data_IF_254601927489
#
_entry.id   IF_254601927489
#
_cell.length_a   1.000
_cell.length_b   1.000
_cell.length_c   1.000
_cell.angle_alpha   90.00
_cell.angle_beta   90.00
_cell.angle_gamma   90.00
#
_symmetry.space_group_name_H-M   'P 1'
#
loop_
_entity.id
_entity.type
_entity.pdbx_description
1 polymer ?
#
# COMPACT_ATOMS: atom_id res chain seq x y z
N UNK A 1 -31.58 0.56 11.40
CA UNK A 1 -31.55 0.94 10.27
C UNK A 1 -30.51 1.69 10.24
N UNK A 2 -28.72 1.80 9.74
CA UNK A 2 -27.90 3.21 9.45
C UNK A 2 -28.67 3.48 8.28
N UNK A 3 -28.68 4.83 8.37
CA UNK A 3 -28.90 5.58 7.04
C UNK A 3 -27.52 5.98 6.51
N UNK A 4 -27.41 5.76 4.88
CA UNK A 4 -25.71 5.90 4.09
C UNK A 4 -25.92 7.28 3.72
N UNK A 5 -25.19 7.93 3.48
CA UNK A 5 -25.15 9.23 3.31
C UNK A 5 -24.42 8.97 1.62
N UNK A 6 -25.56 9.35 0.57
CA UNK A 6 -25.39 8.92 -0.54
C UNK A 6 -24.66 9.79 -1.47
N UNK A 7 -24.22 9.87 -2.58
CA UNK A 7 -23.23 11.04 -3.12
C UNK A 7 -21.79 11.38 -2.17
N UNK A 8 -21.01 10.69 -1.23
CA UNK A 8 -19.95 10.82 -0.31
C UNK A 8 -19.14 9.62 -0.28
N UNK A 9 -17.96 9.88 -0.69
CA UNK A 9 -16.26 8.61 -0.87
C UNK A 9 -16.12 9.49 0.40
N UNK A 10 -15.45 8.51 1.45
CA UNK A 10 -13.95 9.51 2.08
C UNK A 10 -13.12 8.32 2.43
N UNK A 11 -11.92 8.62 2.07
CA UNK A 11 -10.81 7.89 1.48
C UNK A 11 -9.70 7.84 3.47
N UNK A 12 -9.29 6.43 3.11
CA UNK A 12 -8.42 6.62 4.89
C UNK A 12 -7.19 5.96 4.01
N UNK A 13 -6.30 7.02 4.30
CA UNK A 13 -4.56 6.54 3.82
C UNK A 13 -4.06 5.73 4.91
N UNK A 14 -3.44 4.56 4.03
CA UNK A 14 -2.88 3.43 4.81
C UNK A 14 -1.73 3.63 4.15
N UNK A 15 -0.59 2.52 5.30
CA UNK A 15 0.82 2.00 4.66
C UNK A 15 0.53 0.64 4.94
N UNK A 16 1.18 -0.26 4.44
CA UNK A 16 1.36 -1.51 4.45
C UNK A 16 2.93 -2.23 3.72
N UNK A 17 3.06 -3.17 4.65
CA UNK A 17 4.50 -3.87 3.82
C UNK A 17 5.68 -4.33 4.85
N UNK A 18 6.44 -4.34 4.43
CA UNK A 18 7.25 -5.57 5.72
C UNK A 18 8.88 -4.16 5.91
N UNK A 19 9.69 -4.68 7.14
CA UNK A 19 10.93 -4.35 7.28
C UNK A 19 11.60 -5.82 7.77
N UNK A 20 12.90 -5.84 7.48
CA UNK A 20 13.50 -6.86 7.51
C UNK A 20 14.98 -6.86 7.67
N UNK A 21 15.43 -7.31 8.37
CA UNK A 21 17.14 -7.54 8.61
C UNK A 21 17.94 -8.69 8.50
N UNK A 22 19.04 -8.85 8.06
CA UNK A 22 19.67 -9.98 8.63
C UNK A 22 19.77 -10.92 9.97
N UNK A 23 18.80 -11.83 10.22
CA UNK A 23 19.31 -12.69 11.78
C UNK A 23 20.71 -12.45 12.56
N UNK A 24 20.45 -11.59 13.52
CA UNK A 24 21.92 -11.95 14.41
C UNK A 24 22.24 -12.72 14.74
N UNK A 25 23.13 -13.82 15.23
CA UNK A 25 23.97 -15.04 15.87
C UNK A 25 23.01 -15.09 17.22
N UNK A 26 22.98 -14.10 18.12
CA UNK A 26 22.38 -13.76 19.20
C UNK A 26 20.82 -13.59 19.62
N UNK A 27 20.05 -13.81 18.28
CA UNK A 27 18.68 -13.24 18.47
C UNK A 27 18.28 -15.16 17.78
N UNK A 28 19.03 -15.81 17.52
CA UNK A 28 18.95 -17.49 17.02
C UNK A 28 18.26 -18.15 18.27
N UNK A 29 17.17 -18.22 18.56
CA UNK A 29 16.68 -19.18 19.52
C UNK A 29 16.92 -20.91 19.35
N UNK A 30 16.34 -21.79 20.34
CA UNK A 30 16.40 -23.63 19.84
C UNK A 30 15.27 -23.54 18.72
N UNK A 31 14.07 -22.68 18.74
CA UNK A 31 12.81 -22.74 18.27
C UNK A 31 13.11 -22.11 16.81
N UNK A 32 14.13 -21.57 16.48
CA UNK A 32 14.44 -20.53 15.40
C UNK A 32 15.40 -21.86 14.28
N UNK A 33 14.66 -21.98 13.10
CA UNK A 33 15.16 -23.27 12.36
C UNK A 33 16.60 -22.67 11.57
N UNK A 34 17.54 -23.66 11.33
CA UNK A 34 18.94 -23.07 11.20
C UNK A 34 19.03 -22.52 9.91
N UNK A 35 18.11 -22.42 8.97
CA UNK A 35 18.11 -22.06 7.51
C UNK A 35 17.71 -20.67 7.57
N UNK A 36 16.82 -19.86 8.61
CA UNK A 36 16.60 -19.07 8.51
C UNK A 36 17.75 -17.75 8.22
N UNK A 37 17.44 -16.71 7.91
CA UNK A 37 18.71 -16.02 7.36
C UNK A 37 18.80 -14.76 7.72
N UNK A 38 16.61 -13.84 8.06
CA UNK A 38 15.98 -12.72 8.50
C UNK A 38 15.34 -12.98 9.05
N UNK A 39 15.40 -12.10 10.36
CA UNK A 39 14.01 -11.37 10.93
C UNK A 39 13.31 -10.53 10.13
N UNK A 40 11.77 -10.70 9.89
CA UNK A 40 11.57 -9.76 9.59
C UNK A 40 9.85 -9.47 10.06
N UNK A 41 9.41 -8.00 9.88
CA UNK A 41 8.36 -7.35 10.06
C UNK A 41 7.35 -7.55 9.38
N UNK A 42 6.20 -8.08 8.93
CA UNK A 42 4.82 -7.38 8.19
C UNK A 42 4.13 -6.40 8.70
N UNK A 43 3.72 -5.26 8.24
CA UNK A 43 2.53 -4.35 9.10
C UNK A 43 1.27 -4.04 8.28
N UNK A 44 0.58 -3.37 8.81
CA UNK A 44 -0.73 -2.58 8.31
C UNK A 44 -0.32 -0.99 9.39
N UNK A 45 -0.65 -0.09 8.98
CA UNK A 45 -0.69 1.11 9.86
C UNK A 45 -1.17 2.31 9.19
N UNK A 46 -1.69 3.24 9.89
CA UNK A 46 -2.60 4.73 8.98
C UNK A 46 -0.97 5.22 9.07
N UNK A 47 -1.39 6.25 7.69
CA UNK A 47 -0.19 7.46 7.26
C UNK A 47 0.15 8.25 7.93
N UNK A 48 -0.69 8.79 8.93
CA UNK A 48 -0.32 9.45 10.31
C UNK A 48 -0.27 8.41 11.14
N UNK A 49 0.34 8.70 12.09
CA UNK A 49 1.10 7.98 13.28
C UNK A 49 0.45 8.63 14.82
N UNK A 50 -0.57 9.19 14.25
CA UNK A 50 -1.57 9.87 15.45
C UNK A 50 -3.09 9.27 15.48
N UNK A 51 -3.52 8.71 14.33
CA UNK A 51 -4.74 7.82 13.98
C UNK A 51 -5.08 6.36 15.10
N UNK A 52 -6.08 6.67 15.48
CA UNK A 52 -6.64 5.14 16.01
C UNK A 52 -7.72 4.89 15.16
N UNK A 53 -6.97 3.40 14.64
CA UNK A 53 -7.89 2.45 13.18
C UNK A 53 -8.96 1.65 14.26
N UNK A 54 -8.52 1.13 15.52
CA UNK A 54 -9.44 0.63 16.19
C UNK A 54 -10.93 0.89 16.10
N UNK A 55 -11.46 2.14 16.45
CA UNK A 55 -12.60 1.82 16.23
C UNK A 55 -13.70 1.63 14.91
N UNK A 56 -12.63 0.98 13.38
CA UNK A 56 -13.00 0.57 12.37
C UNK A 56 -12.72 -0.80 11.90
N UNK A 57 -11.13 -1.04 12.49
CA UNK A 57 -10.76 -2.05 12.37
C UNK A 57 -11.23 -3.30 13.53
N UNK A 58 -11.84 -4.15 13.25
CA UNK A 58 -11.88 -5.27 14.65
C UNK A 58 -10.88 -5.94 14.57
N UNK A 59 -10.06 -6.34 12.77
CA UNK A 59 -8.27 -7.45 13.40
C UNK A 59 -8.04 -7.40 12.02
N UNK A 60 -6.48 -7.38 11.88
CA UNK A 60 -5.91 -7.73 10.84
C UNK A 60 -5.46 -9.00 10.54
N UNK A 61 -5.65 -9.80 9.59
CA UNK A 61 -5.25 -11.28 9.73
C UNK A 61 -4.15 -11.32 8.17
N UNK A 62 -3.06 -11.58 8.72
CA UNK A 62 -1.43 -11.72 7.66
C UNK A 62 -1.63 -13.21 7.69
N UNK A 63 -1.80 -13.84 6.56
CA UNK A 63 -1.53 -14.92 5.90
C UNK A 63 -0.25 -15.19 5.01
N UNK A 64 0.47 -16.00 5.81
CA UNK A 64 1.75 -16.67 5.46
C UNK A 64 1.57 -17.45 4.63
N UNK A 65 3.10 -17.51 4.20
CA UNK A 65 3.24 -18.91 3.41
C UNK A 65 2.77 -20.24 4.17
N UNK A 66 3.08 -21.85 3.30
CA UNK A 66 1.99 -22.45 3.92
C UNK A 66 2.88 -23.47 5.07
N UNK A 67 4.04 -23.14 4.64
CA UNK A 67 5.62 -23.86 5.39
C UNK A 67 6.07 -23.31 6.84
N UNK A 68 4.90 -22.13 7.11
CA UNK A 68 5.16 -21.57 8.32
C UNK A 68 3.98 -22.20 9.56
N UNK A 69 4.09 -22.42 10.78
CA UNK A 69 3.21 -22.98 12.27
C UNK A 69 2.19 -21.80 11.89
N UNK A 70 0.79 -22.02 11.92
CA UNK A 70 -0.09 -21.59 12.18
C UNK A 70 -0.28 -20.10 10.66
N UNK A 71 0.16 -20.88 9.95
CA UNK A 71 0.17 -19.63 8.59
C UNK A 71 -0.46 -18.68 8.61
N UNK A 72 -2.15 -18.48 9.06
CA UNK A 72 -2.89 -17.66 9.59
C UNK A 72 -2.66 -16.61 10.71
N UNK A 73 -2.21 -15.56 10.71
CA UNK A 73 -2.21 -14.94 12.29
C UNK A 73 -3.12 -13.68 12.09
N UNK A 74 -3.91 -14.00 13.22
CA UNK A 74 -5.12 -12.66 13.37
C UNK A 74 -4.30 -11.83 14.54
N UNK A 75 -4.45 -10.39 14.39
CA UNK A 75 -3.55 -9.46 15.59
C UNK A 75 -5.14 -8.63 15.05
N UNK A 76 -5.71 -8.28 16.35
CA UNK A 76 -7.19 -7.60 17.01
C UNK A 76 -7.17 -6.47 17.27
N UNK A 77 -5.32 -6.01 17.73
CA UNK A 77 -5.39 -4.47 18.26
C UNK A 77 -3.66 -4.33 18.08
N UNK A 78 -3.91 -2.45 17.14
CA UNK A 78 -2.75 -2.37 17.10
C UNK A 78 -1.54 -2.47 18.22
N UNK A 79 -0.43 -2.33 17.56
CA UNK A 79 0.03 -1.77 16.34
C UNK A 79 -0.13 -3.35 15.40
N UNK A 80 -0.65 -2.97 14.28
CA UNK A 80 -1.44 -4.68 13.46
C UNK A 80 0.23 -4.73 12.81
N UNK A 81 0.79 -5.83 13.42
CA UNK A 81 2.29 -6.44 12.91
C UNK A 81 2.56 -7.99 13.26
N UNK A 82 3.27 -8.61 12.40
CA UNK A 82 3.48 -9.79 12.96
C UNK A 82 4.76 -10.19 12.24
N UNK A 83 5.78 -10.26 13.64
CA UNK A 83 7.14 -10.90 12.96
C UNK A 83 7.39 -11.84 13.23
N UNK A 84 8.65 -12.66 12.26
CA UNK A 84 8.63 -14.29 12.08
C UNK A 84 10.45 -14.15 11.59
N UNK A 85 10.79 -15.16 11.56
CA UNK A 85 12.04 -15.54 11.01
C UNK A 85 11.88 -15.91 9.57
N UNK A 86 12.88 -16.08 8.46
CA UNK A 86 12.78 -16.56 7.49
C UNK A 86 13.86 -16.33 6.43
N UNK A 87 13.75 -16.93 5.36
CA UNK A 87 14.93 -17.17 4.00
C UNK A 87 14.26 -16.49 2.75
N UNK A 88 13.35 -16.67 2.44
CA UNK A 88 12.54 -16.93 1.42
C UNK A 88 11.87 -15.57 1.03
N UNK A 89 11.72 -15.28 0.16
CA UNK A 89 10.58 -14.23 -0.29
C UNK A 89 9.19 -14.78 -0.73
N UNK A 90 7.79 -14.10 -0.56
CA UNK A 90 6.47 -14.60 -0.62
C UNK A 90 5.71 -13.84 -0.85
N UNK A 91 4.69 -14.11 -1.17
CA UNK A 91 3.34 -13.32 -1.22
C UNK A 91 2.74 -13.38 0.11
N UNK A 92 2.27 -12.37 1.38
CA UNK A 92 1.60 -12.21 2.25
C UNK A 92 0.46 -11.56 1.59
N UNK A 93 -0.75 -12.16 2.03
CA UNK A 93 -2.33 -11.95 2.31
C UNK A 93 -2.41 -11.32 3.41
N UNK A 94 -2.91 -9.69 3.59
CA UNK A 94 -3.19 -8.84 4.41
C UNK A 94 -4.78 -8.85 4.23
N UNK A 95 -5.52 -9.35 5.22
CA UNK A 95 -6.74 -9.26 5.12
C UNK A 95 -7.45 -8.00 6.42
N UNK A 96 -7.70 -6.97 5.97
CA UNK A 96 -8.93 -5.99 6.55
C UNK A 96 -10.31 -6.34 7.45
N UNK A 97 -10.22 -6.94 8.20
CA UNK A 97 -11.93 -7.23 8.48
C UNK A 97 -12.18 -6.05 9.86
N UNK A 98 -13.20 -5.53 9.33
CA UNK A 98 -13.76 -4.21 9.74
C UNK A 98 -15.20 -4.86 10.91
N UNK A 99 -15.21 -3.77 11.99
CA UNK A 99 -16.07 -4.36 12.86
C UNK A 99 -17.69 -4.50 12.11
N UNK A 100 -18.38 -5.57 12.05
CA UNK A 100 -19.30 -6.01 11.72
C UNK A 100 -20.45 -5.19 12.28
N UNK A 101 -20.93 -4.21 11.60
CA UNK A 101 -22.76 -3.76 11.30
C UNK A 101 -22.76 -3.22 9.68
N UNK A 102 -24.16 -3.82 9.84
CA UNK A 102 -24.59 -2.84 9.29
C UNK A 102 -24.72 -1.57 8.70
N UNK A 103 -24.35 -1.15 9.99
CA UNK A 103 -23.91 0.36 10.08
C UNK A 103 -22.52 0.94 9.82
N UNK A 104 -21.76 0.44 9.12
CA UNK A 104 -20.33 0.61 8.12
C UNK A 104 -20.07 0.88 6.51
N UNK A 105 -21.71 0.14 6.01
CA UNK A 105 -21.75 0.87 4.78
C UNK A 105 -21.41 0.03 3.75
N UNK A 106 -19.96 -0.68 4.13
CA UNK A 106 -19.47 -2.15 3.47
C UNK A 106 -19.68 -3.23 2.96
N UNK A 107 -20.20 -3.12 1.91
CA UNK A 107 -20.45 -4.00 1.13
C UNK A 107 -19.21 -5.61 1.07
N UNK A 108 -18.55 -5.16 1.15
CA UNK A 108 -17.23 -6.12 1.33
C UNK A 108 -17.12 -6.18 2.32
N UNK A 109 -16.87 -7.58 3.10
CA UNK A 109 -16.90 -8.36 4.25
C UNK A 109 -15.38 -7.98 4.97
N UNK A 110 -14.55 -8.07 4.11
CA UNK A 110 -13.34 -8.00 3.89
C UNK A 110 -12.42 -7.01 2.47
N UNK A 111 -11.66 -6.33 2.93
CA UNK A 111 -10.37 -5.73 2.07
C UNK A 111 -9.44 -7.12 2.12
N UNK A 112 -8.51 -7.16 0.92
CA UNK A 112 -7.27 -7.82 0.72
C UNK A 112 -6.29 -7.02 -0.03
N UNK A 113 -5.37 -7.21 0.40
CA UNK A 113 -3.99 -6.69 0.23
C UNK A 113 -3.01 -7.64 -0.61
N UNK A 114 -2.28 -7.49 -0.93
CA UNK A 114 -1.48 -8.87 -1.56
C UNK A 114 0.16 -7.90 -1.67
N UNK A 115 1.33 -8.83 -0.34
CA UNK A 115 1.95 -7.79 -0.39
C UNK A 115 3.55 -8.91 -0.37
N UNK A 116 4.28 -8.30 -1.34
CA UNK A 116 4.79 -9.22 -1.80
C UNK A 116 6.29 -9.30 -0.34
N UNK A 117 7.10 -9.98 0.15
CA UNK A 117 7.86 -9.97 1.20
C UNK A 117 9.14 -9.70 0.65
N UNK A 118 9.71 -8.81 1.41
CA UNK A 118 10.88 -8.04 0.57
C UNK A 118 12.21 -8.19 1.57
N UNK A 119 13.23 -8.96 1.48
CA UNK A 119 13.79 -9.56 2.30
C UNK A 119 15.29 -8.77 1.62
N UNK A 120 15.92 -8.69 0.86
CA UNK A 120 16.73 -7.98 -0.28
C UNK A 120 16.37 -6.37 -0.70
N UNK A 121 17.36 -5.78 -0.75
CA UNK A 121 17.40 -4.19 -1.42
C UNK A 121 16.99 -4.80 -3.10
N UNK A 122 16.16 -4.31 -3.80
CA UNK A 122 15.35 -3.91 -5.10
C UNK A 122 16.13 -3.89 -5.64
N UNK A 123 17.51 -2.83 -5.78
CA UNK A 123 18.78 -2.81 -6.71
C UNK A 123 20.04 -2.90 -5.41
N UNK A 124 20.86 -4.03 -5.69
CA UNK A 124 21.71 -4.63 -4.92
C UNK A 124 23.04 -3.11 -4.75
N UNK A 125 23.23 -2.91 -5.81
CA UNK A 125 23.71 -1.62 -6.08
C UNK A 125 23.59 -0.11 -5.11
N UNK A 126 22.20 -0.11 -4.73
CA UNK A 126 21.56 0.69 -3.96
C UNK A 126 22.85 0.62 -2.56
N UNK A 127 22.58 2.19 -2.14
CA UNK A 127 23.54 1.87 -0.85
C UNK A 127 22.45 1.79 0.25
N UNK A 128 23.31 0.64 0.72
CA UNK A 128 22.47 0.03 2.43
C UNK A 128 22.45 0.74 3.08
N UNK A 129 21.57 0.42 4.20
CA UNK A 129 21.68 1.12 5.15
C UNK A 129 22.72 0.90 6.01
N UNK A 130 23.03 1.77 7.09
CA UNK A 130 24.21 1.39 8.18
C UNK A 130 23.97 0.31 8.93
N UNK A 131 22.81 -0.16 9.08
CA UNK A 131 21.95 -1.01 9.96
C UNK A 131 21.54 -2.66 9.20
N UNK A 132 21.59 -2.00 7.89
CA UNK A 132 21.36 -2.97 6.97
C UNK A 132 19.70 -3.61 6.80
N UNK A 133 18.85 -2.56 7.13
CA UNK A 133 17.58 -2.78 7.25
C UNK A 133 16.82 -2.45 5.55
N UNK A 134 16.13 -3.51 5.63
CA UNK A 134 15.39 -3.47 4.09
C UNK A 134 13.84 -3.02 4.52
N UNK A 135 13.70 -2.20 3.93
CA UNK A 135 11.78 -1.82 3.92
C UNK A 135 11.28 -1.62 2.51
N UNK A 136 9.99 -2.43 2.90
CA UNK A 136 9.35 -2.17 1.38
C UNK A 136 7.84 -1.75 1.86
N UNK A 137 7.65 -0.52 1.68
CA UNK A 137 6.31 0.15 2.39
C UNK A 137 5.91 0.67 1.31
N UNK A 138 4.14 0.22 1.10
CA UNK A 138 3.76 0.78 0.18
C UNK A 138 2.48 1.67 0.35
N UNK A 139 2.18 2.60 0.19
CA UNK A 139 1.08 3.24 0.26
C UNK A 139 -0.31 3.15 -0.64
N UNK A 140 -1.49 3.11 0.26
CA UNK A 140 -2.68 2.87 -0.18
C UNK A 140 -3.33 3.75 0.17
N UNK A 141 -5.27 3.56 -0.15
CA UNK A 141 -5.84 4.01 0.17
C UNK A 141 -7.08 3.74 0.64
N UNK A 142 -7.88 3.00 1.68
CA UNK A 142 -9.11 2.35 1.96
C UNK A 142 -10.36 3.24 1.53
N UNK A 143 -11.28 3.27 0.38
CA UNK A 143 -11.99 3.80 -0.18
C UNK A 143 -13.63 3.75 0.82
N UNK A 144 -14.28 4.27 1.19
CA UNK A 144 -15.54 4.21 1.74
C UNK A 144 -16.38 4.73 0.91
N UNK A 145 -17.43 3.98 -0.32
CA UNK A 145 -17.79 4.62 -1.16
C UNK A 145 -19.66 4.57 0.07
N UNK A 146 -20.49 6.15 -0.29
CA UNK A 146 -21.71 5.94 0.72
C UNK A 146 -21.65 5.35 2.07
N UNK A 147 -20.56 6.13 2.78
CA UNK A 147 -20.88 5.28 4.07
C UNK A 147 -21.82 6.04 4.46
N UNK A 148 -22.15 5.16 6.24
CA UNK A 148 -22.94 5.16 7.15
C UNK A 148 -22.78 6.34 8.15
N UNK A 149 -23.67 7.47 8.38
CA UNK A 149 -23.04 8.45 9.72
C UNK A 149 -22.41 8.23 10.23
N UNK A 150 -22.04 6.93 11.03
CA UNK A 150 -21.67 6.51 12.11
C UNK A 150 -19.95 6.26 11.22
N UNK A 151 -19.89 5.90 10.54
CA UNK A 151 -18.38 5.47 9.79
C UNK A 151 -18.24 6.88 9.74
N UNK A 152 -18.87 7.69 9.03
CA UNK A 152 -18.81 8.96 8.26
C UNK A 152 -18.37 10.05 9.69
N UNK A 153 -18.86 10.10 10.58
CA UNK A 153 -18.66 10.77 12.19
C UNK A 153 -16.82 10.08 12.11
N UNK A 154 -16.68 8.69 12.08
CA UNK A 154 -15.67 8.41 12.41
C UNK A 154 -14.36 8.44 11.86
N UNK A 155 -14.64 8.62 10.38
CA UNK A 155 -13.61 8.88 9.57
C UNK A 155 -13.60 10.62 9.57
N UNK A 156 -14.25 11.42 9.90
CA UNK A 156 -14.35 12.99 9.60
C UNK A 156 -13.92 14.06 11.23
N UNK A 157 -14.15 12.92 12.08
CA UNK A 157 -13.31 13.39 13.25
C UNK A 157 -12.49 13.69 14.23
N UNK A 158 -10.94 13.20 12.96
CA UNK A 158 -10.07 14.22 12.86
C UNK A 158 -9.44 13.99 11.13
N UNK A 159 -9.03 15.08 10.90
CA UNK A 159 -8.18 14.83 9.66
C UNK A 159 -7.41 13.71 9.18
N UNK A 160 -8.43 12.24 9.04
CA UNK A 160 -7.88 11.28 9.10
C UNK A 160 -7.06 11.05 7.66
N UNK A 161 -7.99 11.71 6.60
CA UNK A 161 -7.26 11.60 5.22
C UNK A 161 -6.88 12.82 4.60
N UNK A 162 -5.16 13.09 5.57
CA UNK A 162 -4.20 13.77 5.36
C UNK A 162 -3.09 12.93 5.14
N UNK A 163 -2.44 13.48 4.28
CA UNK A 163 -1.06 13.41 4.16
C UNK A 163 0.02 13.64 5.20
N UNK A 164 1.24 13.68 5.72
CA UNK A 164 2.18 14.76 6.65
C UNK A 164 2.65 15.85 5.50
N UNK A 165 3.06 16.81 5.71
CA UNK A 165 3.61 17.48 5.43
C UNK A 165 5.35 17.27 5.20
N UNK A 166 5.97 16.91 6.34
CA UNK A 166 6.62 16.90 6.43
C UNK A 166 7.24 14.98 7.01
N UNK A 167 8.22 14.77 6.70
CA UNK A 167 8.48 13.17 7.35
C UNK A 167 9.26 13.51 8.89
N UNK A 168 8.59 12.62 9.76
CA UNK A 168 8.93 12.37 11.45
C UNK A 168 10.24 12.41 11.56
N UNK A 169 10.96 12.32 10.68
CA UNK A 169 12.89 11.81 10.75
C UNK A 169 13.20 11.78 9.50
N UNK A 170 14.47 12.12 9.33
CA UNK A 170 15.13 12.64 7.77
C UNK A 170 15.48 10.98 7.31
N UNK A 171 15.75 10.08 8.01
CA UNK A 171 15.73 8.46 7.96
C UNK A 171 14.42 7.60 7.31
N UNK A 172 13.20 8.28 7.22
CA UNK A 172 12.34 7.29 6.95
C UNK A 172 11.61 7.89 5.72
N UNK A 173 12.41 8.12 4.88
CA UNK A 173 11.95 8.37 3.49
C UNK A 173 11.28 7.57 2.75
N UNK A 174 11.72 6.21 2.80
CA UNK A 174 11.25 5.20 2.14
C UNK A 174 10.32 4.52 3.06
N UNK A 175 9.90 5.12 4.39
CA UNK A 175 8.80 4.58 5.54
C UNK A 175 7.30 4.92 5.50
N UNK A 176 7.43 6.70 4.94
CA UNK A 176 6.63 7.68 4.94
C UNK A 176 6.48 8.39 3.85
N UNK A 177 4.96 8.46 3.47
CA UNK A 177 4.44 9.27 2.55
C UNK A 177 4.31 10.94 2.84
N UNK A 178 4.69 11.50 1.63
CA UNK A 178 4.40 13.27 2.36
C UNK A 178 3.37 13.61 1.13
N UNK A 179 2.40 14.59 1.47
CA UNK A 179 1.76 15.18 0.19
C UNK A 179 2.22 16.12 -0.45
N UNK A 180 3.64 16.47 -0.16
CA UNK A 180 4.25 17.49 -1.82
C UNK A 180 4.90 15.97 -2.56
N UNK A 181 5.22 15.29 -2.02
CA UNK A 181 5.94 14.03 -3.02
C UNK A 181 4.36 13.89 -3.94
N UNK A 182 3.39 13.59 -3.44
CA UNK A 182 2.61 13.36 -4.65
C UNK A 182 2.07 14.31 -5.34
N UNK A 183 2.23 15.68 -4.99
CA UNK A 183 1.67 17.17 -5.50
C UNK A 183 2.95 17.43 -6.69
N UNK A 184 4.14 16.51 -6.26
CA UNK A 184 5.10 16.71 -7.28
C UNK A 184 5.35 15.52 -8.66
N UNK A 185 4.76 14.68 -8.01
CA UNK A 185 4.21 13.48 -8.67
C UNK A 185 3.60 13.70 -9.70
N UNK A 186 2.16 14.20 -9.26
CA UNK A 186 0.89 14.61 -9.96
C UNK A 186 1.66 15.62 -11.17
N UNK A 187 1.93 16.08 -10.90
CA UNK A 187 2.81 17.38 -11.73
C UNK A 187 3.83 16.87 -12.51
N UNK A 188 4.20 16.17 -12.61
CA UNK A 188 5.14 15.11 -13.49
C UNK A 188 4.38 13.97 -14.32
N UNK A 189 3.29 13.30 -14.11
CA UNK A 189 2.40 12.62 -14.99
C UNK A 189 1.94 13.58 -15.63
N UNK A 190 1.53 14.89 -15.19
CA UNK A 190 0.43 15.13 -16.37
C UNK A 190 1.78 15.92 -17.54
N UNK A 191 2.81 16.22 -17.09
CA UNK A 191 3.73 16.61 -18.01
C UNK A 191 3.76 15.77 -19.03
N UNK A 192 4.59 14.11 -18.91
CA UNK A 192 4.13 12.71 -19.37
C UNK A 192 2.92 12.50 -20.29
N UNK A 193 1.58 12.71 -19.14
CA UNK A 193 0.37 12.85 -20.29
C UNK A 193 0.29 13.58 -21.47
N UNK A 194 1.10 15.11 -21.28
CA UNK A 194 0.84 15.72 -22.32
C UNK A 194 1.99 15.75 -23.68
N UNK A 195 2.99 14.88 -23.37
CA UNK A 195 3.96 14.48 -24.19
C UNK A 195 3.61 13.17 -25.13
N UNK A 196 2.77 12.21 -24.12
CA UNK A 196 1.91 10.71 -24.85
C UNK A 196 0.75 11.98 -25.90
N UNK A 197 0.28 12.82 -25.49
CA UNK A 197 -0.93 12.85 -26.05
C UNK A 197 -0.69 14.05 -27.50
N UNK A 198 0.39 14.52 -27.03
CA UNK A 198 1.02 15.15 -28.67
C UNK A 198 2.03 14.15 -29.60
N UNK A 199 2.56 13.04 -29.15
CA UNK A 199 2.51 12.10 -29.42
C UNK A 199 1.75 11.11 -30.43
N UNK A 200 0.51 10.96 -29.93
CA UNK A 200 -0.53 10.27 -30.12
C UNK A 200 -1.30 11.61 -31.27
N UNK A 201 -1.35 13.00 -31.52
CA UNK A 201 -1.65 13.75 -32.13
C UNK A 201 -1.01 13.68 -33.62
N UNK A 202 0.50 13.94 -33.46
CA UNK A 202 1.37 13.84 -34.53
C UNK A 202 0.90 11.91 -35.06
N UNK A 203 1.33 10.87 -34.82
CA UNK A 203 1.02 10.04 -35.72
C UNK A 203 -0.45 9.99 -35.72
N UNK A 204 -1.32 10.56 -35.32
CA UNK A 204 -3.09 10.98 -35.79
C UNK A 204 -3.10 11.33 -37.76
N UNK A 205 -1.98 12.09 -37.26
CA UNK A 205 -2.10 13.64 -38.46
C UNK A 205 -1.38 12.69 -39.42
N UNK A 206 0.07 12.28 -39.78
CA UNK A 206 0.59 11.29 -39.74
C UNK A 206 -0.32 10.02 -40.86
N UNK A 207 -0.92 9.53 -39.89
CA UNK A 207 -1.94 8.56 -40.56
C UNK A 207 -2.50 9.10 -41.42
N UNK A 208 -3.51 10.32 -41.67
CA UNK A 208 -4.25 10.79 -42.19
C UNK A 208 -3.80 11.44 -43.33
N UNK A 209 -2.49 11.96 -43.14
CA UNK A 209 -1.90 12.23 -44.77
C UNK A 209 -1.43 11.10 -45.40
N UNK A 210 -1.13 9.57 -44.87
CA UNK A 210 -0.65 8.46 -45.66
C UNK A 210 -2.09 7.89 -46.03
N UNK A 211 -3.53 8.00 -45.18
CA UNK A 211 -4.77 7.36 -46.10
C UNK A 211 -4.84 8.49 -46.87
N UNK A 212 -4.63 9.64 -47.31
CA UNK A 212 -5.13 10.61 -48.64
C UNK A 212 -4.24 10.53 -49.57
N UNK A 213 -2.84 10.44 -49.22
CA UNK A 213 -1.68 9.49 -50.63
C UNK A 213 -2.45 8.72 -51.13
N UNK A 214 -2.78 7.06 -50.16
CA UNK A 214 -3.21 5.93 -50.44
C UNK A 214 -4.52 6.34 -51.57
N UNK A 215 -5.79 6.97 -51.28
CA UNK A 215 -6.84 6.95 -52.01
C UNK A 215 -6.31 8.25 -53.17
N UNK A 216 -5.20 8.99 -53.54
CA UNK A 216 -4.93 9.40 -54.30
C UNK A 216 -4.15 8.77 -55.26
N UNK A 217 -3.21 7.80 -54.80
CA UNK A 217 -2.55 6.45 -55.85
C UNK A 217 -3.72 5.24 -56.22
N UNK A 218 -4.90 5.16 -55.48
CA UNK A 218 -5.57 4.25 -56.02
C UNK A 218 -6.32 4.87 -57.07
N UNK A 219 -6.48 6.37 -57.51
CA UNK A 219 -7.27 7.01 -58.41
C UNK A 219 -6.61 7.62 -59.81
N UNK A 220 -5.27 7.18 -59.68
CA UNK A 220 -4.49 7.44 -60.99
C UNK A 220 -4.17 5.95 -61.90
#
# INVERSE_FOLDING_TARGET
MSKRIKNISVSLPILYGNSAKKLAPEKRTERTPKDHTHEWTVFLKPALNNIDLTPLIKKVTFKLHETYENPVRSVESPPYQVTETGWGEFEIVIKIHFHSGAELGINEKNFQIFHALKLHPYNPQAPQRENGEVHSVLFDELVFQEPTETTFEILTRKPLNLLPYKYSHPDKKDQEYLRTNEIDELARLDTYIGTIKGEIEKQRNEYKELEQQKLALLES
#
